data_IF_396041793663
#
_entry.id   IF_396041793663
#
_cell.length_a   1.000
_cell.length_b   1.000
_cell.length_c   1.000
_cell.angle_alpha   90.00
_cell.angle_beta   90.00
_cell.angle_gamma   90.00
#
_symmetry.space_group_name_H-M   'P 1'
#
loop_
_entity.id
_entity.type
_entity.pdbx_description
1 polymer ?
#
# COMPACT_ATOMS: atom_id res chain seq x y z
N UNK A 1 -35.37 18.05 85.07
CA UNK A 1 -36.18 17.92 83.44
C UNK A 1 -35.39 18.54 82.43
N UNK A 2 -34.35 17.33 81.77
CA UNK A 2 -33.03 17.78 80.98
C UNK A 2 -33.47 17.00 79.68
N UNK A 3 -33.86 17.79 78.86
CA UNK A 3 -33.89 17.72 77.55
C UNK A 3 -33.02 18.20 76.54
N UNK A 4 -32.59 16.26 75.95
CA UNK A 4 -31.46 16.51 76.11
C UNK A 4 -31.94 16.17 73.60
N UNK A 5 -31.23 16.95 73.46
CA UNK A 5 -31.60 17.09 71.54
C UNK A 5 -30.93 16.12 70.89
N UNK A 6 -31.29 14.70 70.20
CA UNK A 6 -30.86 13.95 69.72
C UNK A 6 -30.38 14.25 68.27
N UNK A 7 -29.11 13.84 68.56
CA UNK A 7 -28.32 14.60 66.80
C UNK A 7 -28.60 13.62 65.83
N UNK A 8 -29.39 13.59 64.89
CA UNK A 8 -29.67 12.94 63.92
C UNK A 8 -28.73 13.17 63.30
N UNK A 9 -28.20 11.80 62.57
CA UNK A 9 -26.58 11.71 61.75
C UNK A 9 -27.45 11.68 60.46
N UNK A 10 -27.48 12.61 59.83
CA UNK A 10 -27.92 12.38 58.22
C UNK A 10 -26.69 11.34 57.58
N UNK A 11 -27.14 9.95 56.83
CA UNK A 11 -26.38 8.98 56.46
C UNK A 11 -26.38 9.46 55.00
N UNK A 12 -24.93 9.72 54.48
CA UNK A 12 -24.44 10.67 53.35
C UNK A 12 -25.16 9.34 52.07
N UNK A 13 -26.03 10.09 51.15
CA UNK A 13 -26.91 9.20 50.01
C UNK A 13 -25.75 8.92 48.86
N UNK A 14 -25.59 7.79 49.06
CA UNK A 14 -24.82 7.07 48.30
C UNK A 14 -25.28 7.18 46.84
N UNK A 15 -25.03 7.76 45.91
CA UNK A 15 -25.19 8.27 44.85
C UNK A 15 -24.73 7.15 43.59
N UNK A 16 -25.49 6.61 43.57
CA UNK A 16 -25.74 5.13 42.39
C UNK A 16 -24.82 5.76 41.02
N UNK A 17 -24.11 6.01 40.29
CA UNK A 17 -23.39 6.32 39.49
C UNK A 17 -23.44 5.24 38.29
N UNK A 18 -24.66 5.61 37.52
CA UNK A 18 -25.18 4.66 36.36
C UNK A 18 -23.91 4.30 35.60
N UNK A 19 -23.39 3.33 36.16
CA UNK A 19 -22.63 2.59 35.22
C UNK A 19 -22.40 2.47 33.60
N UNK A 20 -24.04 2.46 33.28
CA UNK A 20 -24.02 2.36 31.58
C UNK A 20 -23.69 3.09 30.73
N UNK A 21 -23.21 4.49 31.28
CA UNK A 21 -23.01 5.77 30.73
C UNK A 21 -21.62 5.53 29.91
N UNK A 22 -20.77 5.00 30.97
CA UNK A 22 -19.21 5.27 30.52
C UNK A 22 -19.14 4.07 29.40
N UNK A 23 -19.92 2.41 29.96
CA UNK A 23 -20.03 1.08 28.93
C UNK A 23 -20.52 1.78 27.34
N UNK A 24 -21.31 3.22 27.00
CA UNK A 24 -22.16 3.42 26.31
C UNK A 24 -20.94 4.04 25.26
N UNK A 25 -20.18 4.87 26.29
CA UNK A 25 -18.91 5.71 25.63
C UNK A 25 -17.87 4.79 24.77
N UNK A 26 -17.66 4.06 26.04
CA UNK A 26 -16.36 2.91 25.38
C UNK A 26 -16.85 2.32 24.13
N UNK A 27 -18.33 1.95 23.91
CA UNK A 27 -18.72 0.71 22.60
C UNK A 27 -18.36 2.23 21.85
N UNK A 28 -18.88 3.27 22.23
CA UNK A 28 -18.95 4.37 20.39
C UNK A 28 -17.56 4.42 20.50
N UNK A 29 -16.30 4.62 21.27
CA UNK A 29 -15.09 4.89 20.84
C UNK A 29 -14.54 3.44 20.44
N UNK A 30 -14.87 1.81 20.44
CA UNK A 30 -14.57 0.95 20.15
C UNK A 30 -15.27 0.94 18.65
N UNK A 31 -16.12 1.17 18.56
CA UNK A 31 -17.02 1.27 17.20
C UNK A 31 -16.13 2.18 16.06
N UNK A 32 -15.86 3.43 16.63
CA UNK A 32 -14.92 4.21 15.91
C UNK A 32 -13.59 3.56 15.24
N UNK A 33 -12.88 3.68 16.69
CA UNK A 33 -11.87 3.01 15.99
C UNK A 33 -12.03 1.36 14.85
N UNK A 34 -12.87 0.73 15.40
CA UNK A 34 -12.67 0.00 14.31
C UNK A 34 -13.50 0.05 13.06
N UNK A 35 -14.25 1.16 12.53
CA UNK A 35 -14.31 1.47 11.81
C UNK A 35 -13.41 2.56 10.55
N UNK A 36 -12.07 2.84 11.47
CA UNK A 36 -11.24 3.68 11.04
C UNK A 36 -9.92 2.69 10.93
N UNK A 37 -9.72 1.70 11.54
CA UNK A 37 -8.87 0.39 11.82
C UNK A 37 -9.22 -0.26 9.88
N UNK A 38 -10.73 -0.81 9.59
CA UNK A 38 -11.03 -0.95 8.50
C UNK A 38 -10.99 -0.44 7.35
N UNK A 39 -11.19 0.88 7.49
CA UNK A 39 -10.77 2.05 6.24
C UNK A 39 -9.48 1.97 5.81
N UNK A 40 -8.39 1.81 6.99
CA UNK A 40 -6.97 1.98 6.77
C UNK A 40 -6.39 0.61 6.21
N UNK A 41 -6.75 -0.75 6.57
CA UNK A 41 -6.31 -1.86 6.27
C UNK A 41 -6.93 -2.26 4.53
N UNK A 42 -8.09 -1.49 4.48
CA UNK A 42 -8.79 -1.82 2.72
C UNK A 42 -7.81 -1.12 1.97
N UNK A 43 -7.59 -0.02 2.64
CA UNK A 43 -6.49 1.02 1.72
C UNK A 43 -5.74 0.73 1.47
N UNK A 44 -4.98 -0.08 2.48
CA UNK A 44 -3.39 -0.55 2.53
C UNK A 44 -3.17 -1.10 1.38
N UNK A 45 -3.98 -2.76 1.17
CA UNK A 45 -4.07 -3.77 0.86
C UNK A 45 -3.88 -3.59 -0.97
N UNK A 46 -5.06 -2.96 -1.42
CA UNK A 46 -4.90 -2.37 -2.93
C UNK A 46 -4.25 -1.16 -3.52
N UNK A 47 -3.24 -1.49 -2.31
CA UNK A 47 -1.88 -0.39 -3.39
C UNK A 47 -1.15 -1.18 -4.27
N UNK A 48 -1.06 -2.72 -4.03
CA UNK A 48 -0.20 -3.37 -4.71
C UNK A 48 -1.01 -4.20 -5.82
N UNK A 49 -0.98 -4.01 -7.25
CA UNK A 49 -1.45 -4.83 -8.08
C UNK A 49 -0.56 -5.57 -9.29
N UNK A 50 -1.03 -6.42 -9.71
CA UNK A 50 -0.06 -7.01 -10.64
C UNK A 50 -0.61 -6.87 -11.64
N UNK A 51 0.15 -7.19 -13.22
CA UNK A 51 -0.49 -6.69 -14.68
C UNK A 51 -2.05 -7.62 -14.82
N UNK A 52 -2.05 -8.64 -13.97
CA UNK A 52 -2.77 -9.71 -14.58
C UNK A 52 -4.30 -8.89 -13.34
N UNK A 53 -4.01 -8.46 -12.40
CA UNK A 53 -4.77 -8.08 -11.60
C UNK A 53 -6.00 -6.80 -12.08
N UNK A 54 -4.58 -5.87 -13.34
CA UNK A 54 -5.33 -4.11 -13.33
C UNK A 54 -6.18 -5.04 -14.47
N UNK A 55 -5.67 -6.21 -15.41
CA UNK A 55 -6.88 -6.35 -16.57
C UNK A 55 -7.87 -6.80 -15.89
N UNK A 56 -8.07 -7.62 -14.96
CA UNK A 56 -9.38 -8.43 -14.37
C UNK A 56 -10.13 -6.99 -13.65
N UNK A 57 -9.37 -6.33 -13.20
CA UNK A 57 -10.13 -5.44 -12.43
C UNK A 57 -9.94 -3.30 -12.90
N UNK A 58 -9.80 -3.67 -13.96
CA UNK A 58 -9.29 -1.69 -14.79
C UNK A 58 -10.29 -0.60 -14.10
N UNK A 59 -11.31 -0.64 -14.45
CA UNK A 59 -12.33 -0.12 -14.02
C UNK A 59 -12.24 0.55 -12.80
N UNK A 60 -12.32 -0.18 -11.65
CA UNK A 60 -12.12 -0.46 -10.10
C UNK A 60 -10.31 0.09 -10.01
N UNK A 61 -9.88 0.09 -10.43
CA UNK A 61 -8.50 0.66 -10.49
C UNK A 61 -8.68 2.13 -11.10
N UNK A 62 -8.98 2.48 -12.05
CA UNK A 62 -9.40 3.73 -12.04
C UNK A 62 -7.89 4.84 -12.70
N UNK A 63 -7.33 5.84 -12.05
CA UNK A 63 -6.86 6.67 -12.50
C UNK A 63 -5.76 7.18 -10.77
N UNK A 64 -6.01 6.37 -9.95
CA UNK A 64 -5.44 5.89 -8.51
C UNK A 64 -4.10 5.91 -8.56
N UNK A 65 -3.12 6.30 -7.92
CA UNK A 65 -1.68 6.03 -7.84
C UNK A 65 -1.59 4.55 -7.12
N UNK A 66 -0.77 3.85 -7.75
CA UNK A 66 -0.89 2.35 -7.66
C UNK A 66 1.01 1.85 -7.73
N UNK A 67 1.07 0.80 -7.07
CA UNK A 67 1.91 -0.08 -7.58
C UNK A 67 1.93 -1.29 -8.26
N UNK A 68 2.49 -0.85 -9.48
CA UNK A 68 1.95 -1.64 -10.81
C UNK A 68 3.12 -2.80 -10.63
N UNK A 69 3.05 -4.05 -10.47
CA UNK A 69 3.68 -5.10 -10.52
C UNK A 69 4.29 -6.39 -11.54
N UNK A 70 4.89 -5.92 -12.61
CA UNK A 70 4.71 -7.21 -13.67
C UNK A 70 6.92 -6.83 -14.27
N UNK A 71 7.16 -8.16 -15.21
CA UNK A 71 8.07 -8.37 -15.78
C UNK A 71 8.51 -7.41 -17.09
N UNK A 72 9.23 -6.78 -16.71
CA UNK A 72 9.75 -6.04 -18.21
C UNK A 72 10.20 -6.84 -19.51
N UNK A 73 9.09 -6.72 -20.74
CA UNK A 73 9.31 -7.50 -21.98
C UNK A 73 10.97 -6.90 -22.61
N UNK A 74 11.35 -8.01 -23.53
CA UNK A 74 12.67 -8.25 -23.87
C UNK A 74 12.33 -7.22 -25.01
N UNK A 75 13.37 -6.57 -25.93
CA UNK A 75 13.15 -5.45 -26.54
C UNK A 75 12.22 -4.34 -26.22
N UNK A 76 11.84 -4.14 -25.31
CA UNK A 76 10.51 -3.26 -25.11
C UNK A 76 11.29 -1.27 -24.28
N UNK A 77 12.34 -1.94 -24.11
CA UNK A 77 13.16 -0.57 -23.71
C UNK A 77 13.72 0.14 -24.55
N UNK A 78 12.49 1.62 -24.39
CA UNK A 78 13.29 2.32 -25.22
C UNK A 78 13.91 3.37 -24.03
N UNK A 79 15.34 4.17 -24.10
CA UNK A 79 15.52 5.30 -23.24
C UNK A 79 14.95 6.59 -24.04
N UNK A 80 14.53 7.20 -23.19
CA UNK A 80 14.05 8.89 -23.83
C UNK A 80 14.83 9.39 -22.87
N UNK A 81 14.89 11.57 -23.36
CA UNK A 81 15.11 12.29 -22.72
C UNK A 81 15.14 12.54 -20.92
N UNK A 82 14.13 12.07 -20.58
CA UNK A 82 13.32 12.45 -19.42
C UNK A 82 12.61 10.94 -18.82
N UNK A 83 13.70 9.92 -18.92
CA UNK A 83 13.23 8.55 -18.66
C UNK A 83 13.70 7.32 -19.46
N UNK A 84 12.16 6.29 -19.39
CA UNK A 84 12.43 5.37 -20.48
C UNK A 84 10.53 4.85 -20.48
N UNK A 85 10.56 4.78 -21.98
CA UNK A 85 9.39 3.91 -21.95
C UNK A 85 9.66 2.13 -22.13
N UNK A 86 8.86 1.75 -21.83
CA UNK A 86 8.90 -0.09 -21.88
C UNK A 86 7.81 -0.78 -21.63
N UNK A 87 7.33 -1.75 -21.65
CA UNK A 87 6.45 -2.59 -21.81
C UNK A 87 6.43 -3.82 -20.54
N UNK A 88 5.46 -3.44 -19.62
CA UNK A 88 5.34 -4.69 -18.55
C UNK A 88 4.50 -5.58 -18.89
N UNK A 89 4.99 -6.93 -18.53
CA UNK A 89 4.12 -8.40 -18.95
C UNK A 89 3.73 -9.32 -17.29
N UNK A 90 2.62 -9.81 -17.61
CA UNK A 90 1.99 -10.10 -16.31
C UNK A 90 2.17 -11.92 -16.76
N UNK A 91 1.85 -12.73 -16.15
CA UNK A 91 1.92 -14.32 -15.97
C UNK A 91 0.96 -14.61 -17.28
N UNK A 92 -0.22 -14.03 -17.55
CA UNK A 92 -0.91 -14.51 -18.57
C UNK A 92 -0.49 -13.54 -20.07
N UNK A 93 0.73 -13.23 -20.03
CA UNK A 93 0.61 -12.35 -21.11
C UNK A 93 0.49 -11.65 -21.50
N UNK A 94 -0.42 -10.51 -20.77
CA UNK A 94 -1.37 -9.57 -20.82
C UNK A 94 0.09 -8.00 -20.67
N UNK A 95 -0.02 -6.83 -21.31
CA UNK A 95 0.73 -6.23 -21.19
C UNK A 95 0.24 -4.86 -20.89
N UNK A 96 1.14 -4.26 -20.49
CA UNK A 96 0.94 -2.93 -20.11
C UNK A 96 2.26 -1.86 -20.67
N UNK A 97 1.45 -0.86 -21.39
CA UNK A 97 2.53 0.37 -21.85
C UNK A 97 3.11 1.18 -20.39
N UNK A 98 4.33 1.05 -20.18
CA UNK A 98 4.92 2.06 -19.30
C UNK A 98 5.83 3.46 -19.68
N UNK A 99 5.25 4.86 -19.19
CA UNK A 99 5.88 5.67 -19.70
C UNK A 99 6.72 6.40 -18.53
N UNK A 100 7.69 6.32 -18.11
CA UNK A 100 8.35 6.29 -16.88
C UNK A 100 9.07 7.66 -16.65
N UNK A 101 8.38 8.80 -16.09
CA UNK A 101 9.29 10.13 -16.04
C UNK A 101 10.52 10.15 -14.80
N UNK A 102 11.58 10.18 -15.17
CA UNK A 102 12.87 10.45 -14.11
C UNK A 102 13.88 9.55 -14.95
N UNK A 103 15.13 9.06 -13.35
CA UNK A 103 16.18 8.64 -13.90
C UNK A 103 15.74 7.13 -13.88
N UNK A 104 15.90 5.77 -14.67
CA UNK A 104 15.73 4.39 -14.40
C UNK A 104 16.66 3.81 -13.55
N UNK A 105 16.43 2.92 -12.77
CA UNK A 105 17.85 2.76 -11.90
C UNK A 105 18.97 1.72 -12.63
N UNK A 106 20.39 1.57 -11.99
CA UNK A 106 21.28 1.70 -12.60
C UNK A 106 20.89 -0.18 -13.24
N UNK A 107 20.39 -0.95 -12.61
CA UNK A 107 20.18 -2.48 -12.58
C UNK A 107 18.51 -2.73 -13.45
N UNK A 108 18.12 -1.37 -14.10
CA UNK A 108 16.96 -1.39 -14.90
C UNK A 108 17.41 -1.93 -16.41
N UNK A 109 16.94 -3.02 -16.68
CA UNK A 109 16.69 -3.63 -17.87
C UNK A 109 15.59 -4.53 -17.99
N UNK A 110 15.57 -5.16 -19.53
CA UNK A 110 14.67 -6.00 -19.82
C UNK A 110 15.11 -7.78 -18.73
N UNK A 111 13.39 -8.21 -18.92
CA UNK A 111 13.42 -10.01 -18.52
C UNK A 111 13.61 -9.65 -17.01
N UNK A 112 13.65 -8.29 -16.68
CA UNK A 112 13.54 -8.55 -14.93
C UNK A 112 12.08 -8.13 -14.28
N UNK A 113 11.77 -8.83 -13.32
CA UNK A 113 10.78 -8.53 -12.38
C UNK A 113 10.55 -6.84 -11.85
N UNK A 114 9.73 -6.09 -12.01
CA UNK A 114 10.21 -4.60 -11.56
C UNK A 114 8.76 -4.45 -10.26
N UNK A 115 9.10 -3.63 -9.73
CA UNK A 115 7.77 -2.77 -9.57
C UNK A 115 7.73 -1.23 -9.89
N UNK A 116 6.49 -0.63 -10.58
CA UNK A 116 6.43 0.60 -10.96
C UNK A 116 5.61 1.30 -10.17
N UNK A 117 5.52 2.73 -9.51
CA UNK A 117 4.50 3.50 -9.17
C UNK A 117 4.46 4.59 -9.76
N UNK A 118 3.09 4.88 -9.92
CA UNK A 118 2.20 5.75 -10.72
C UNK A 118 1.11 5.70 -10.75
N UNK A 119 0.24 5.97 -11.78
CA UNK A 119 -1.14 5.20 -12.17
C UNK A 119 -1.42 5.47 -13.99
N UNK A 120 -2.54 5.03 -13.73
CA UNK A 120 -2.96 4.89 -15.71
C UNK A 120 -3.28 6.51 -16.32
N UNK A 121 -3.29 6.77 -17.54
CA UNK A 121 -3.22 7.81 -18.09
C UNK A 121 -4.94 8.12 -18.19
N UNK A 122 -5.62 7.07 -18.13
CA UNK A 122 -7.38 7.18 -17.93
C UNK A 122 -7.91 5.99 -17.47
N UNK A 123 -9.27 5.76 -17.23
CA UNK A 123 -9.77 4.78 -16.40
C UNK A 123 -9.72 3.49 -17.61
N UNK A 124 -9.78 3.51 -18.22
CA UNK A 124 -9.93 2.47 -19.56
C UNK A 124 -8.62 2.14 -20.29
N UNK A 125 -7.31 3.02 -20.42
CA UNK A 125 -6.07 3.07 -20.89
C UNK A 125 -5.07 2.04 -20.37
N UNK A 126 -4.57 1.21 -20.91
CA UNK A 126 -3.54 0.06 -20.71
C UNK A 126 -2.22 0.87 -20.51
N UNK A 127 -2.03 2.67 -20.67
CA UNK A 127 -0.67 3.14 -20.31
C UNK A 127 -0.64 3.40 -19.10
N UNK A 128 0.49 2.94 -18.53
CA UNK A 128 0.81 3.22 -16.90
C UNK A 128 1.79 4.67 -17.06
N UNK A 129 1.40 5.48 -16.08
CA UNK A 129 2.31 7.00 -15.96
C UNK A 129 3.20 6.22 -15.02
N UNK A 130 4.49 6.26 -14.90
CA UNK A 130 4.78 5.93 -13.62
C UNK A 130 6.03 7.28 -13.65
N UNK A 131 6.76 7.49 -12.20
CA UNK A 131 7.79 8.65 -12.03
C UNK A 131 8.45 7.53 -10.80
N UNK A 132 8.18 6.58 -10.67
CA UNK A 132 9.55 5.37 -9.82
C UNK A 132 9.37 3.87 -10.35
N UNK A 133 10.83 3.15 -10.76
CA UNK A 133 11.28 2.14 -10.67
C UNK A 133 11.85 1.53 -9.62
N UNK A 134 11.13 0.06 -8.99
CA UNK A 134 11.96 -0.42 -7.94
C UNK A 134 11.92 -2.26 -8.82
N UNK A 135 13.31 -1.83 -8.88
CA UNK A 135 13.94 -3.54 -9.44
C UNK A 135 13.76 -4.55 -8.22
N UNK A 136 13.14 -5.59 -8.35
CA UNK A 136 12.91 -6.90 -7.37
C UNK A 136 14.12 -7.34 -7.55
N UNK A 137 14.76 -8.18 -7.00
CA UNK A 137 15.59 -9.34 -6.67
C UNK A 137 15.00 -10.32 -6.05
N UNK A 138 14.63 -11.31 -7.33
CA UNK A 138 14.25 -12.60 -6.43
C UNK A 138 15.37 -13.57 -6.07
N UNK A 139 15.54 -14.26 -5.17
CA UNK A 139 16.00 -15.41 -4.61
C UNK A 139 16.93 -16.01 -6.32
N UNK A 140 15.98 -16.43 -6.92
CA UNK A 140 16.83 -16.87 -8.88
C UNK A 140 17.04 -15.80 -9.58
N UNK A 141 17.08 -14.81 -9.28
CA UNK A 141 18.15 -13.70 -9.71
C UNK A 141 19.26 -13.74 -9.33
N UNK A 142 19.70 -13.69 -7.70
CA UNK A 142 20.57 -13.27 -7.49
C UNK A 142 21.25 -14.27 -7.44
N UNK A 143 20.97 -15.91 -7.80
CA UNK A 143 21.50 -17.39 -8.28
C UNK A 143 21.98 -17.33 -9.35
N UNK A 144 21.54 -16.86 -10.84
CA UNK A 144 21.60 -16.53 -11.66
C UNK A 144 22.51 -15.49 -12.53
N UNK A 145 22.79 -13.93 -11.29
CA UNK A 145 23.44 -13.19 -11.28
C UNK A 145 24.11 -12.47 -10.28
N UNK A 146 25.33 -13.21 -9.75
CA UNK A 146 25.45 -13.21 -8.17
C UNK A 146 26.23 -11.69 -8.39
N UNK A 147 26.94 -11.40 -9.64
CA UNK A 147 28.16 -10.47 -9.58
C UNK A 147 27.29 -9.42 -9.95
N UNK A 148 26.11 -9.17 -10.22
CA UNK A 148 25.48 -7.80 -10.46
C UNK A 148 24.60 -7.10 -9.25
N UNK A 149 24.68 -8.31 -8.14
CA UNK A 149 24.06 -7.96 -6.82
C UNK A 149 24.71 -7.38 -5.71
N UNK A 150 26.31 -7.61 -5.77
CA UNK A 150 27.05 -7.02 -5.04
C UNK A 150 27.32 -5.80 -5.31
N UNK A 151 27.55 -4.71 -3.91
CA UNK A 151 28.15 -3.60 -3.64
C UNK A 151 29.62 -3.91 -4.51
N UNK A 152 30.06 -2.54 -4.69
CA UNK A 152 31.43 -2.23 -4.91
C UNK A 152 32.43 -2.92 -3.89
N UNK A 153 31.99 -2.39 -2.33
CA UNK A 153 32.84 -2.89 -1.64
C UNK A 153 32.76 -4.57 -1.40
N UNK A 154 32.16 -5.30 -2.11
CA UNK A 154 31.95 -7.16 -2.14
C UNK A 154 30.78 -7.54 -0.69
N UNK A 155 29.54 -6.47 -0.34
CA UNK A 155 28.64 -7.27 0.59
C UNK A 155 27.18 -7.26 -0.23
N UNK A 156 27.14 -8.38 -0.16
CA UNK A 156 24.97 -8.55 -0.87
C UNK A 156 24.88 -7.88 -0.13
N UNK A 157 23.76 -6.82 -1.06
CA UNK A 157 22.33 -6.11 -0.93
C UNK A 157 21.34 -6.75 -0.33
#
# INVERSE_FOLDING_TARGET
MTDSPALTVEAPAVVRRSRRRPLIVLGLIALVIGVLLSQGLFNSLDYFKTVDDVYAHRLAVGTTDIRLEGVVKKGSVVRTTFGANFVLTGSHHREVAVREVGTPPQLFQANIPVVVIGRFTSSTSFTFRANQIMVKHSASYIAENPNRVKAPNGTVR
#
